data_IF_009509672690
#
_entry.id   IF_009509672690
#
_cell.length_a   1.000
_cell.length_b   1.000
_cell.length_c   1.000
_cell.angle_alpha   90.00
_cell.angle_beta   90.00
_cell.angle_gamma   90.00
#
_symmetry.space_group_name_H-M   'P 1'
#
loop_
_entity.id
_entity.type
_entity.pdbx_description
1 polymer ?
#
# COMPACT_ATOMS: atom_id res chain seq x y z
N UNK A 1 -30.19 13.35 18.94
CA UNK A 1 -30.25 12.91 19.83
C UNK A 1 -29.91 14.06 20.40
N UNK A 2 -30.22 14.46 21.82
CA UNK A 2 -29.25 15.61 22.91
C UNK A 2 -28.75 14.48 23.55
N UNK A 3 -27.00 14.92 24.15
CA UNK A 3 -26.78 13.84 24.94
C UNK A 3 -27.30 13.49 26.04
N UNK A 4 -27.62 14.33 27.35
CA UNK A 4 -28.82 14.26 28.21
C UNK A 4 -29.98 12.70 28.03
N UNK A 5 -30.31 12.72 26.69
CA UNK A 5 -31.42 11.60 26.62
C UNK A 5 -30.63 10.27 26.38
N UNK A 6 -29.55 10.48 25.74
CA UNK A 6 -28.78 9.15 25.81
C UNK A 6 -27.99 8.59 26.75
N UNK A 7 -27.82 9.33 27.73
CA UNK A 7 -27.24 9.22 29.29
C UNK A 7 -28.36 8.22 30.13
N UNK A 8 -29.70 8.55 30.10
CA UNK A 8 -30.80 8.21 30.89
C UNK A 8 -30.78 6.43 29.92
N UNK A 9 -30.70 6.08 29.09
CA UNK A 9 -30.78 5.05 28.46
C UNK A 9 -29.73 3.75 28.61
N UNK A 10 -29.00 4.29 28.58
CA UNK A 10 -27.63 3.65 28.90
C UNK A 10 -27.20 3.22 30.14
N UNK A 11 -27.67 4.14 31.66
CA UNK A 11 -28.26 4.03 32.80
C UNK A 11 -28.84 3.08 33.34
N UNK A 12 -29.90 2.96 32.79
CA UNK A 12 -30.99 1.70 33.12
C UNK A 12 -30.88 0.38 32.55
N UNK A 13 -30.26 0.52 31.27
CA UNK A 13 -30.29 -1.31 30.87
C UNK A 13 -29.07 -1.87 31.66
N UNK A 14 -28.14 -1.46 32.90
CA UNK A 14 -26.96 -2.56 33.04
C UNK A 14 -26.17 -2.78 31.99
N UNK A 15 -25.85 -2.36 31.01
CA UNK A 15 -24.82 -2.49 29.82
C UNK A 15 -23.65 -2.92 30.34
N UNK A 16 -22.89 -4.05 30.27
CA UNK A 16 -21.09 -3.93 30.46
C UNK A 16 -20.92 -3.26 29.08
N UNK A 17 -19.53 -2.83 29.80
CA UNK A 17 -18.60 -2.08 28.78
C UNK A 17 -18.68 -2.44 27.10
N UNK A 18 -19.02 -3.27 26.54
CA UNK A 18 -18.53 -3.91 25.34
C UNK A 18 -19.72 -3.70 24.73
N UNK A 19 -20.80 -3.91 25.52
CA UNK A 19 -21.91 -2.95 25.36
C UNK A 19 -22.28 -1.99 24.42
N UNK A 20 -21.94 -0.83 25.48
CA UNK A 20 -21.53 0.61 25.31
C UNK A 20 -20.60 0.72 24.29
N UNK A 21 -19.46 0.13 24.45
CA UNK A 21 -18.52 0.42 23.24
C UNK A 21 -19.08 0.19 21.73
N UNK A 22 -19.51 -1.11 21.73
CA UNK A 22 -20.31 -1.57 20.78
C UNK A 22 -21.49 -1.16 19.80
N UNK A 23 -22.45 -0.16 20.77
CA UNK A 23 -23.54 1.28 20.43
C UNK A 23 -22.43 2.21 20.17
N UNK A 24 -21.47 3.26 20.69
CA UNK A 24 -20.61 3.65 19.61
C UNK A 24 -20.46 3.26 18.45
N UNK A 25 -19.33 2.09 18.31
CA UNK A 25 -19.22 1.47 16.79
C UNK A 25 -20.26 2.15 16.03
N UNK A 26 -21.56 1.25 15.98
CA UNK A 26 -22.64 1.20 15.74
C UNK A 26 -22.76 2.16 14.99
N UNK A 27 -22.78 3.42 15.89
CA UNK A 27 -23.56 4.94 15.66
C UNK A 27 -22.83 5.91 15.48
N UNK A 28 -21.40 5.83 15.89
CA UNK A 28 -20.30 6.70 14.94
C UNK A 28 -20.09 6.19 13.70
N UNK A 29 -19.85 4.65 13.74
CA UNK A 29 -19.23 3.67 12.43
C UNK A 29 -20.26 3.08 11.27
N UNK A 30 -21.67 2.47 11.97
CA UNK A 30 -22.04 1.87 11.03
C UNK A 30 -21.75 0.54 11.47
N UNK A 31 -20.99 0.20 12.23
CA UNK A 31 -19.98 -1.28 12.53
C UNK A 31 -20.33 -2.02 13.24
N UNK A 32 -21.75 -3.08 13.02
CA UNK A 32 -22.17 -4.64 13.86
C UNK A 32 -21.31 -5.19 14.35
N UNK A 33 -20.88 -5.42 15.29
CA UNK A 33 -19.79 -5.83 16.27
C UNK A 33 -20.65 -7.68 16.61
N UNK A 34 -20.07 -9.02 15.89
CA UNK A 34 -20.19 -10.08 16.28
C UNK A 34 -19.97 -9.62 17.71
N UNK A 35 -20.49 -11.22 19.19
CA UNK A 35 -20.39 -11.17 20.34
C UNK A 35 -18.77 -11.74 20.28
N UNK A 36 -18.22 -12.27 19.74
CA UNK A 36 -17.06 -12.80 19.69
C UNK A 36 -16.00 -11.59 19.33
N UNK A 37 -16.31 -10.45 18.82
CA UNK A 37 -15.34 -9.29 18.23
C UNK A 37 -15.14 -8.43 19.25
N UNK A 38 -16.51 -8.27 20.08
CA UNK A 38 -16.76 -6.98 21.08
C UNK A 38 -15.79 -7.13 22.22
N UNK A 39 -15.03 -8.14 22.95
CA UNK A 39 -14.19 -8.57 23.54
C UNK A 39 -12.92 -8.20 23.03
N UNK A 40 -12.03 -8.40 21.93
CA UNK A 40 -11.07 -7.93 20.97
C UNK A 40 -11.14 -6.14 21.02
N UNK A 41 -12.11 -5.83 20.41
CA UNK A 41 -12.28 -4.48 20.11
C UNK A 41 -12.54 -3.30 21.58
N UNK A 42 -13.23 -3.78 22.66
CA UNK A 42 -12.97 -3.48 24.04
C UNK A 42 -11.26 -3.38 24.35
N UNK A 43 -10.45 -4.32 24.05
CA UNK A 43 -9.59 -4.68 24.74
C UNK A 43 -8.37 -3.50 23.48
N UNK A 44 -8.31 -3.21 22.43
CA UNK A 44 -7.81 -2.73 20.82
C UNK A 44 -8.03 -1.34 21.64
N UNK A 45 -9.57 -0.75 22.08
CA UNK A 45 -9.81 0.46 22.16
C UNK A 45 -8.82 1.15 23.59
N UNK A 46 -9.23 0.02 24.94
CA UNK A 46 -7.98 0.34 25.68
C UNK A 46 -6.87 0.69 25.45
N UNK A 47 -6.32 0.24 24.67
CA UNK A 47 -4.76 0.28 24.36
C UNK A 47 -4.55 0.98 23.74
N UNK A 48 -5.54 1.78 22.66
CA UNK A 48 -5.75 2.62 21.96
C UNK A 48 -5.20 4.25 22.87
N UNK A 49 -6.20 4.50 24.00
CA UNK A 49 -6.44 5.01 24.49
C UNK A 49 -5.09 5.63 25.53
N UNK A 50 -4.51 4.46 25.93
CA UNK A 50 -3.24 4.74 26.80
C UNK A 50 -2.23 4.79 25.72
N UNK A 51 -1.97 4.16 24.87
CA UNK A 51 -1.08 4.59 23.78
C UNK A 51 -0.81 6.13 23.26
N UNK A 52 -2.07 6.69 23.48
CA UNK A 52 -2.48 8.24 23.10
C UNK A 52 -2.29 9.19 23.76
N UNK A 53 -2.61 9.02 24.83
CA UNK A 53 -2.06 9.32 26.68
C UNK A 53 -3.40 9.97 26.83
N UNK A 54 -4.74 9.51 26.49
CA UNK A 54 -5.59 10.04 27.12
C UNK A 54 -5.60 10.40 28.91
N UNK A 55 -5.91 11.60 29.48
CA UNK A 55 -5.76 11.94 31.06
C UNK A 55 -6.08 10.77 32.19
N UNK A 56 -7.14 10.20 31.48
CA UNK A 56 -7.16 8.94 32.62
C UNK A 56 -7.29 7.36 31.73
N UNK A 57 -6.70 6.36 32.01
CA UNK A 57 -7.32 5.15 31.42
C UNK A 57 -8.26 4.30 32.41
N UNK A 58 -8.41 3.75 31.03
CA UNK A 58 -9.85 2.78 31.81
C UNK A 58 -9.78 1.41 31.41
N UNK A 59 -10.76 0.41 31.93
CA UNK A 59 -10.31 -0.51 32.03
C UNK A 59 -11.76 -1.13 32.49
N UNK A 60 -12.11 -2.41 32.09
CA UNK A 60 -13.25 -3.50 32.41
C UNK A 60 -14.01 -2.94 33.48
N UNK A 61 -13.10 -3.15 34.55
CA UNK A 61 -13.67 -2.76 36.30
C UNK A 61 -14.66 -1.74 36.22
N UNK A 62 -13.91 -0.67 35.33
CA UNK A 62 -14.73 1.03 35.79
C UNK A 62 -15.67 1.18 35.18
N UNK A 63 -16.29 0.16 34.73
CA UNK A 63 -17.73 -0.28 34.40
C UNK A 63 -18.29 -1.64 34.57
N UNK A 64 -17.93 -2.22 35.94
CA UNK A 64 -18.72 -2.97 36.51
C UNK A 64 -19.74 -2.12 37.23
N UNK A 65 -21.00 -3.02 38.28
CA UNK A 65 -21.61 -2.98 39.08
C UNK A 65 -21.60 -1.99 40.37
N UNK A 66 -20.19 -1.60 40.77
CA UNK A 66 -19.43 -0.76 41.61
C UNK A 66 -18.82 -0.03 41.53
N UNK A 67 -19.16 0.67 39.99
CA UNK A 67 -18.72 1.96 39.65
C UNK A 67 -18.28 3.22 40.15
N UNK A 68 -17.58 3.87 40.12
CA UNK A 68 -17.16 5.50 40.34
C UNK A 68 -17.94 6.32 39.44
N UNK A 69 -19.33 7.11 38.98
CA UNK A 69 -19.71 7.51 38.59
C UNK A 69 -19.45 8.84 38.05
N UNK A 70 -18.45 9.07 38.64
CA UNK A 70 -17.56 10.87 38.12
C UNK A 70 -16.11 10.42 37.53
N UNK A 71 -15.96 9.01 37.86
CA UNK A 71 -14.68 8.71 36.80
C UNK A 71 -15.29 8.14 35.38
N UNK A 72 -16.02 7.25 35.38
CA UNK A 72 -16.91 7.00 34.10
C UNK A 72 -17.40 8.07 33.06
N UNK A 73 -17.84 8.85 34.08
CA UNK A 73 -18.51 9.90 33.07
C UNK A 73 -17.24 11.03 32.51
N UNK A 74 -16.11 10.73 32.77
CA UNK A 74 -14.78 11.39 32.17
C UNK A 74 -14.77 10.25 31.55
N UNK A 75 -14.37 9.04 31.43
CA UNK A 75 -13.83 8.44 30.67
C UNK A 75 -14.93 8.14 29.21
N UNK A 76 -16.15 8.35 29.55
CA UNK A 76 -17.15 8.22 28.16
C UNK A 76 -16.54 9.33 27.64
N UNK A 77 -17.01 10.41 28.35
CA UNK A 77 -16.53 11.93 27.45
C UNK A 77 -15.31 12.22 26.50
N UNK A 78 -13.90 11.06 27.12
CA UNK A 78 -13.00 11.31 26.11
C UNK A 78 -13.55 9.98 25.15
N UNK A 79 -14.42 8.73 25.40
CA UNK A 79 -14.81 8.10 24.36
C UNK A 79 -15.56 8.91 23.17
N UNK A 80 -16.28 9.44 23.94
CA UNK A 80 -17.36 10.06 22.77
C UNK A 80 -15.73 11.39 21.53
N UNK A 81 -15.33 12.12 22.73
CA UNK A 81 -14.62 13.17 21.84
C UNK A 81 -13.52 12.56 20.84
N UNK A 82 -12.83 11.08 21.09
CA UNK A 82 -12.02 10.52 20.42
C UNK A 82 -12.73 10.12 19.29
N UNK A 83 -13.91 9.41 19.42
CA UNK A 83 -15.41 9.00 18.44
C UNK A 83 -15.45 10.32 17.52
N UNK A 84 -15.28 11.62 18.26
CA UNK A 84 -16.23 12.51 16.92
C UNK A 84 -14.40 13.10 16.40
N UNK A 85 -13.70 12.81 16.97
CA UNK A 85 -12.40 13.22 15.98
C UNK A 85 -11.63 12.76 15.28
N UNK A 86 -12.11 11.32 15.15
CA UNK A 86 -12.20 10.14 14.21
C UNK A 86 -12.53 9.98 13.41
N UNK A 87 -14.17 10.57 13.35
CA UNK A 87 -15.43 10.39 12.40
C UNK A 87 -14.77 10.62 10.80
N UNK A 88 -14.39 11.52 10.77
CA UNK A 88 -13.82 12.49 9.84
C UNK A 88 -12.61 11.19 9.22
N UNK A 89 -11.98 10.81 9.14
CA UNK A 89 -11.02 9.80 9.07
C UNK A 89 -11.15 8.31 8.50
N UNK A 90 -12.40 8.13 9.44
CA UNK A 90 -13.30 6.86 9.26
C UNK A 90 -14.43 6.96 8.06
N UNK A 91 -15.05 8.12 7.56
CA UNK A 91 -15.45 8.10 6.35
C UNK A 91 -14.45 8.02 5.24
N UNK A 92 -13.60 8.37 5.68
CA UNK A 92 -12.37 8.32 4.36
C UNK A 92 -11.97 6.77 4.06
N UNK A 93 -11.71 6.13 5.31
CA UNK A 93 -11.18 4.57 5.53
C UNK A 93 -11.94 3.68 5.14
N UNK A 94 -13.97 4.14 5.23
CA UNK A 94 -14.87 3.62 5.03
C UNK A 94 -14.99 3.70 3.31
N UNK A 95 -15.11 4.37 3.10
CA UNK A 95 -14.81 4.76 1.68
C UNK A 95 -13.85 4.03 0.67
N UNK A 96 -12.74 4.00 0.97
CA UNK A 96 -11.32 3.41 0.85
C UNK A 96 -11.73 1.97 0.63
N UNK A 97 -12.54 1.38 1.90
CA UNK A 97 -12.43 -0.28 1.99
C UNK A 97 -13.82 -0.56 1.65
N UNK A 98 -14.67 0.16 1.12
CA UNK A 98 -15.82 -0.12 -0.05
C UNK A 98 -15.61 -0.04 -1.42
N UNK A 99 -14.65 0.50 -1.83
CA UNK A 99 -13.79 0.86 -2.80
C UNK A 99 -12.80 -0.54 -3.29
N UNK A 100 -12.25 -0.85 -2.18
CA UNK A 100 -11.84 -2.13 -2.31
C UNK A 100 -12.24 -3.15 -2.34
N UNK A 101 -13.52 -3.29 -1.48
CA UNK A 101 -14.69 -4.66 -1.49
C UNK A 101 -15.47 -4.86 -3.35
N UNK A 102 -15.46 -3.57 -3.73
CA UNK A 102 -16.32 -3.58 -4.84
C UNK A 102 -15.03 -4.21 -6.04
N UNK A 103 -14.07 -3.44 -5.76
CA UNK A 103 -13.13 -3.83 -7.09
C UNK A 103 -12.67 -5.67 -6.92
N UNK A 104 -12.64 -5.95 -5.45
CA UNK A 104 -12.18 -7.50 -5.40
C UNK A 104 -13.44 -8.51 -5.81
N UNK A 105 -15.00 -7.58 -5.70
CA UNK A 105 -15.95 -8.34 -6.34
C UNK A 105 -15.49 -8.45 -7.87
N UNK A 106 -15.47 -6.89 -8.43
CA UNK A 106 -15.44 -7.25 -9.94
C UNK A 106 -14.10 -8.04 -10.13
N UNK A 107 -13.07 -8.37 -9.64
CA UNK A 107 -11.99 -8.65 -9.88
C UNK A 107 -12.16 -10.78 -9.75
N UNK A 108 -12.87 -11.00 -8.75
CA UNK A 108 -13.93 -12.26 -8.11
C UNK A 108 -14.82 -12.79 -9.88
N UNK A 109 -15.85 -11.77 -10.22
CA UNK A 109 -16.61 -12.15 -11.58
C UNK A 109 -16.22 -12.41 -12.65
N UNK A 110 -14.68 -11.13 -12.99
CA UNK A 110 -13.89 -11.12 -14.09
C UNK A 110 -12.87 -12.46 -14.00
N UNK A 111 -12.40 -13.16 -13.06
CA UNK A 111 -12.09 -14.59 -12.48
C UNK A 111 -12.97 -15.65 -13.29
N UNK A 112 -14.15 -15.81 -12.45
CA UNK A 112 -15.03 -16.89 -12.49
C UNK A 112 -14.96 -16.30 -14.04
N UNK A 113 -15.66 -15.60 -14.89
CA UNK A 113 -15.84 -15.09 -16.33
C UNK A 113 -14.44 -15.84 -17.37
N UNK A 114 -13.38 -15.56 -16.61
CA UNK A 114 -12.38 -15.95 -16.91
C UNK A 114 -12.15 -17.82 -17.23
N UNK A 115 -12.32 -18.35 -16.23
CA UNK A 115 -12.71 -19.67 -16.11
C UNK A 115 -13.63 -20.16 -16.36
N UNK A 116 -14.70 -19.80 -16.50
CA UNK A 116 -15.95 -20.01 -17.42
C UNK A 116 -15.68 -19.53 -19.11
N UNK A 117 -14.59 -19.11 -19.95
CA UNK A 117 -13.84 -19.04 -20.74
C UNK A 117 -13.10 -20.37 -21.06
N UNK A 118 -12.13 -20.44 -19.75
CA UNK A 118 -11.27 -21.81 -19.89
C UNK A 118 -12.33 -23.16 -19.70
N UNK A 119 -13.78 -23.44 -20.70
CA UNK A 119 -13.98 -24.23 -20.87
C UNK A 119 -12.82 -25.23 -22.12
N UNK A 120 -12.00 -25.86 -21.16
CA UNK A 120 -11.72 -27.03 -21.28
C UNK A 120 -11.69 -27.17 -23.35
N UNK A 121 -10.67 -26.68 -23.81
CA UNK A 121 -10.76 -27.39 -25.52
C UNK A 121 -9.74 -28.47 -25.50
N UNK A 122 -9.99 -29.53 -25.00
CA UNK A 122 -9.32 -30.90 -24.46
C UNK A 122 -9.79 -31.92 -26.51
N UNK A 123 -10.54 -31.46 -26.69
CA UNK A 123 -10.78 -31.74 -28.34
C UNK A 123 -9.82 -30.59 -29.36
N UNK A 124 -9.30 -29.37 -28.86
CA UNK A 124 -8.18 -28.53 -29.43
C UNK A 124 -6.88 -29.37 -29.22
N UNK A 125 -6.65 -29.96 -28.10
CA UNK A 125 -4.97 -30.12 -27.18
C UNK A 125 -5.00 -31.61 -28.01
N UNK A 126 -5.86 -32.73 -28.43
CA UNK A 126 -5.78 -33.80 -28.93
C UNK A 126 -5.59 -33.13 -29.93
N UNK A 127 -6.38 -32.95 -31.36
CA UNK A 127 -6.19 -32.32 -32.50
C UNK A 127 -4.83 -31.61 -32.35
N UNK A 128 -3.99 -30.90 -31.55
CA UNK A 128 -3.26 -30.10 -31.74
C UNK A 128 -2.09 -31.39 -31.71
N UNK A 129 -1.95 -32.49 -30.88
CA UNK A 129 -0.96 -33.62 -30.65
C UNK A 129 -1.14 -34.23 -31.78
N UNK A 130 -1.89 -34.24 -32.32
CA UNK A 130 -2.07 -34.97 -33.23
C UNK A 130 -1.44 -34.69 -35.05
N UNK A 131 -1.91 -33.43 -35.25
CA UNK A 131 -0.98 -32.86 -36.21
C UNK A 131 0.31 -32.09 -35.88
N UNK A 132 0.90 -32.31 -34.92
CA UNK A 132 2.07 -32.49 -34.32
C UNK A 132 3.06 -33.60 -34.45
N UNK A 133 2.08 -34.65 -34.42
CA UNK A 133 2.21 -36.35 -34.56
C UNK A 133 2.69 -36.14 -35.79
N UNK A 134 1.80 -35.85 -36.75
CA UNK A 134 1.82 -36.11 -38.61
C UNK A 134 2.55 -35.82 -39.03
N UNK A 135 3.21 -33.85 -38.61
CA UNK A 135 4.39 -33.05 -38.91
C UNK A 135 5.53 -34.01 -38.55
N UNK A 136 5.84 -34.34 -37.43
CA UNK A 136 7.21 -35.43 -37.62
C UNK A 136 7.55 -36.23 -38.28
N UNK A 137 6.21 -37.02 -38.59
CA UNK A 137 5.79 -38.21 -39.78
C UNK A 137 6.17 -37.81 -40.96
N UNK A 138 5.92 -36.26 -41.36
CA UNK A 138 5.97 -36.45 -42.76
C UNK A 138 7.07 -35.50 -43.36
N UNK A 139 7.98 -34.97 -41.93
CA UNK A 139 9.15 -34.47 -42.09
C UNK A 139 10.25 -35.17 -41.88
N UNK A 140 9.87 -36.87 -41.80
CA UNK A 140 10.80 -37.99 -41.77
C UNK A 140 10.38 -38.90 -42.56
N UNK A 141 9.64 -38.74 -43.23
CA UNK A 141 9.27 -39.43 -44.99
C UNK A 141 9.84 -38.24 -45.46
N UNK A 142 9.76 -37.19 -45.79
CA UNK A 142 10.46 -36.44 -47.01
C UNK A 142 11.75 -36.04 -46.36
N UNK A 143 12.42 -36.41 -45.43
CA UNK A 143 13.94 -36.64 -45.35
C UNK A 143 14.93 -38.08 -45.78
N UNK A 144 13.62 -39.09 -45.76
CA UNK A 144 14.03 -40.52 -46.34
C UNK A 144 13.94 -40.43 -48.02
N UNK A 145 12.82 -39.74 -48.63
CA UNK A 145 12.92 -38.95 -49.52
C UNK A 145 14.36 -38.17 -50.67
N UNK A 146 14.69 -37.27 -49.36
CA UNK A 146 15.54 -36.60 -50.25
C UNK A 146 16.91 -37.35 -49.98
N UNK A 147 17.60 -38.06 -49.01
CA UNK A 147 17.87 -38.94 -48.95
C UNK A 147 18.16 -40.06 -50.40
N UNK A 148 16.82 -40.59 -50.64
CA UNK A 148 16.54 -41.52 -51.79
C UNK A 148 17.67 -40.38 -52.62
N UNK A 149 16.62 -39.22 -53.05
CA UNK A 149 17.34 -38.55 -54.21
C UNK A 149 18.99 -37.77 -54.23
N UNK A 150 19.38 -38.42 -53.18
CA UNK A 150 20.90 -37.97 -53.25
C UNK A 150 21.84 -39.24 -53.35
N UNK A 151 21.10 -39.94 -53.36
CA UNK A 151 21.81 -41.29 -53.74
C UNK A 151 21.70 -41.48 -55.01
N UNK A 152 20.73 -41.22 -55.65
CA UNK A 152 20.19 -41.13 -57.11
C UNK A 152 21.41 -40.08 -57.75
N UNK A 153 21.39 -38.98 -57.68
CA UNK A 153 22.23 -37.51 -58.20
C UNK A 153 23.39 -38.08 -57.96
N UNK A 154 24.06 -38.84 -56.69
CA UNK A 154 25.60 -39.58 -56.87
C UNK A 154 25.80 -40.40 -57.58
N UNK A 155 24.72 -41.11 -58.20
CA UNK A 155 24.80 -42.74 -58.98
C UNK A 155 24.97 -41.91 -60.44
N UNK A 156 24.26 -40.81 -60.98
CA UNK A 156 24.26 -40.06 -62.12
C UNK A 156 25.03 -39.51 -62.33
N UNK A 157 25.81 -38.64 -61.60
CA UNK A 157 27.51 -38.05 -61.45
C UNK A 157 28.78 -39.12 -61.68
N UNK A 158 28.20 -40.10 -60.90
CA UNK A 158 29.39 -41.51 -61.19
C UNK A 158 29.35 -42.29 -62.52
N UNK A 159 27.88 -42.26 -63.54
CA UNK A 159 27.77 -42.28 -64.87
C UNK A 159 28.47 -41.48 -65.81
N UNK A 160 28.00 -40.15 -65.13
CA UNK A 160 28.52 -39.10 -66.08
C UNK A 160 30.24 -39.03 -65.93
N UNK A 161 30.72 -39.02 -65.38
CA UNK A 161 31.98 -39.34 -64.80
C UNK A 161 33.01 -40.89 -65.96
N UNK A 162 31.93 -41.98 -65.70
CA UNK A 162 32.28 -43.09 -66.34
C UNK A 162 32.06 -42.63 -68.26
N UNK A 163 31.35 -41.95 -68.70
CA UNK A 163 31.37 -41.72 -69.62
C UNK A 163 32.04 -40.44 -70.34
N UNK A 164 32.19 -39.47 -69.42
CA UNK A 164 33.26 -39.08 -69.46
C UNK A 164 34.54 -39.48 -69.93
N UNK A 165 34.78 -40.22 -68.91
CA UNK A 165 36.94 -40.91 -69.45
C UNK A 165 36.42 -42.01 -70.49
N UNK A 166 35.24 -42.61 -71.08
CA UNK A 166 34.81 -43.71 -71.86
C UNK A 166 35.47 -42.14 -73.37
N UNK A 167 34.52 -41.14 -73.27
CA UNK A 167 34.82 -40.17 -74.34
C UNK A 167 36.38 -39.83 -74.42
N UNK A 168 37.06 -39.68 -73.21
CA UNK A 168 38.35 -39.21 -73.04
C UNK A 168 39.25 -40.04 -74.05
N UNK A 169 39.18 -41.77 -73.36
CA UNK A 169 39.39 -43.34 -74.21
C UNK A 169 39.11 -42.69 -75.60
N UNK A 170 38.18 -42.47 -76.11
CA UNK A 170 37.97 -42.41 -77.85
C UNK A 170 38.54 -41.14 -78.40
N UNK A 171 38.89 -40.06 -77.29
CA UNK A 171 39.94 -38.66 -78.08
C UNK A 171 41.56 -39.73 -78.36
N UNK A 172 41.94 -40.46 -76.91
CA UNK A 172 43.27 -40.71 -77.46
C UNK A 172 43.89 -42.44 -78.16
N UNK A 173 42.59 -42.74 -78.94
CA UNK A 173 42.76 -44.17 -79.68
C UNK A 173 41.89 -43.57 -81.25
N UNK A 174 41.79 -42.65 -82.03
CA UNK A 174 42.01 -42.73 -83.59
C UNK A 174 42.27 -41.67 -83.81
N UNK A 175 43.51 -41.58 -84.68
CA UNK A 175 44.34 -41.17 -85.53
C UNK A 175 43.79 -41.89 -86.40
N UNK A 176 42.67 -42.73 -86.99
CA UNK A 176 42.93 -44.23 -88.46
C UNK A 176 41.31 -44.19 -88.59
N UNK A 177 39.98 -43.82 -88.07
CA UNK A 177 39.09 -44.28 -88.04
C UNK A 177 37.75 -43.48 -88.05
N UNK A 178 37.58 -42.70 -89.27
CA UNK A 178 37.18 -41.02 -89.66
C UNK A 178 36.22 -41.90 -90.64
N UNK A 179 36.26 -42.89 -91.26
CA UNK A 179 35.62 -43.13 -92.22
C UNK A 179 34.43 -44.61 -91.78
N UNK A 180 34.47 -45.06 -91.06
CA UNK A 180 33.94 -46.28 -90.50
C UNK A 180 32.90 -45.80 -89.64
N UNK A 181 32.69 -44.63 -88.46
CA UNK A 181 31.60 -44.22 -87.65
C UNK A 181 30.85 -43.65 -88.06
N UNK A 182 31.24 -42.72 -89.30
CA UNK A 182 29.25 -42.28 -90.02
C UNK A 182 28.17 -43.48 -90.37
N UNK A 183 29.06 -44.50 -91.18
CA UNK A 183 28.43 -45.92 -91.48
C UNK A 183 28.02 -46.41 -90.09
N UNK A 184 28.42 -46.49 -89.03
CA UNK A 184 27.91 -46.93 -87.64
C UNK A 184 26.71 -46.71 -87.03
N UNK A 185 26.99 -45.30 -86.93
CA UNK A 185 25.83 -43.87 -86.75
C UNK A 185 24.54 -44.10 -87.14
N UNK A 186 24.78 -43.73 -88.83
CA UNK A 186 23.72 -44.35 -90.23
C UNK A 186 23.01 -45.32 -90.13
N UNK A 187 23.78 -46.54 -89.67
CA UNK A 187 22.92 -47.97 -89.22
C UNK A 187 22.29 -48.20 -87.95
N UNK A 188 22.99 -47.67 -87.36
CA UNK A 188 21.88 -47.51 -85.59
C UNK A 188 20.99 -46.64 -85.44
N UNK A 189 20.70 -45.44 -86.39
CA UNK A 189 19.82 -44.51 -86.63
C UNK A 189 18.64 -45.28 -87.57
N UNK A 190 18.81 -45.95 -88.38
CA UNK A 190 17.97 -46.93 -89.28
C UNK A 190 17.50 -47.99 -88.78
N UNK A 191 18.14 -48.69 -87.86
CA UNK A 191 17.81 -49.17 -86.74
C UNK A 191 16.87 -49.32 -85.41
N UNK A 192 17.03 -47.96 -85.14
CA UNK A 192 16.16 -47.31 -84.16
C UNK A 192 15.23 -47.00 -84.75
N UNK A 193 15.10 -46.72 -86.00
CA UNK A 193 14.22 -46.04 -86.89
C UNK A 193 13.37 -46.70 -87.16
N UNK A 194 13.78 -48.70 -87.83
CA UNK A 194 13.32 -49.29 -88.58
C UNK A 194 12.44 -50.04 -86.87
N UNK A 195 13.05 -50.09 -85.76
CA UNK A 195 12.09 -50.59 -84.63
C UNK A 195 11.74 -49.53 -84.25
N UNK A 196 11.31 -48.53 -84.39
CA UNK A 196 9.96 -47.27 -84.03
C UNK A 196 9.27 -47.67 -85.17
N UNK A 197 9.47 -47.93 -86.42
CA UNK A 197 8.78 -48.18 -87.42
C UNK A 197 7.34 -49.36 -86.89
N UNK A 198 8.48 -50.89 -86.77
CA UNK A 198 7.90 -52.31 -86.12
C UNK A 198 7.06 -51.66 -84.64
N UNK A 199 7.21 -50.52 -83.88
CA UNK A 199 6.62 -50.40 -82.69
C UNK A 199 5.39 -50.14 -82.77
N UNK A 200 5.23 -49.21 -83.59
CA UNK A 200 3.93 -48.05 -84.74
C UNK A 200 3.36 -49.48 -84.88
N UNK A 201 3.93 -50.11 -86.17
CA UNK A 201 3.12 -51.28 -86.97
C UNK A 201 2.65 -51.99 -85.76
N UNK A 202 3.07 -53.08 -84.83
CA UNK A 202 2.87 -53.88 -83.42
C UNK A 202 1.49 -52.68 -82.72
N UNK A 203 1.57 -51.64 -82.53
CA UNK A 203 0.93 -50.84 -81.90
C UNK A 203 -0.40 -50.46 -82.37
N UNK A 204 -0.58 -50.72 -83.63
CA UNK A 204 -1.68 -49.94 -84.84
C UNK A 204 -2.40 -51.28 -84.68
N UNK A 205 -3.12 -52.61 -84.47
CA UNK A 205 -3.06 -53.82 -84.26
C UNK A 205 -3.59 -53.32 -82.93
N UNK A 206 -2.62 -53.11 -81.74
CA UNK A 206 -3.40 -53.05 -80.38
C UNK A 206 -4.34 -52.02 -80.14
N UNK A 207 -4.20 -50.60 -80.86
CA UNK A 207 -5.64 -49.49 -81.31
C UNK A 207 -6.52 -50.19 -81.80
N UNK A 208 -6.54 -51.11 -82.36
CA UNK A 208 -7.57 -51.69 -83.38
C UNK A 208 -8.30 -52.64 -82.93
N UNK A 209 -7.56 -53.82 -81.87
CA UNK A 209 -8.08 -55.17 -81.55
C UNK A 209 -9.07 -54.67 -80.07
N UNK A 210 -9.01 -53.59 -79.39
CA UNK A 210 -9.34 -53.20 -78.21
C UNK A 210 -10.36 -52.27 -78.21
N UNK A 211 -10.64 -51.58 -78.61
CA UNK A 211 -11.59 -50.18 -79.07
C UNK A 211 -12.41 -49.98 -77.95
N UNK A 212 -12.58 -50.85 -76.85
CA UNK A 212 -13.68 -50.58 -75.65
C UNK A 212 -13.11 -50.40 -74.45
N UNK A 213 -11.75 -50.17 -74.30
CA UNK A 213 -11.28 -50.25 -73.16
C UNK A 213 -10.58 -48.63 -72.98
N UNK A 214 -10.14 -48.30 -73.93
CA UNK A 214 -9.19 -47.23 -74.01
C UNK A 214 -9.88 -45.69 -73.32
N UNK A 215 -11.55 -45.55 -73.85
CA UNK A 215 -12.32 -44.68 -73.89
C UNK A 215 -12.53 -45.12 -71.93
N UNK A 216 -13.00 -45.73 -71.33
CA UNK A 216 -12.69 -46.03 -69.79
C UNK A 216 -11.28 -45.85 -69.59
N UNK A 217 -10.29 -46.33 -69.50
CA UNK A 217 -8.97 -45.65 -69.01
C UNK A 217 -9.26 -43.62 -69.08
N UNK A 218 -9.74 -43.21 -69.85
CA UNK A 218 -9.70 -41.89 -70.51
C UNK A 218 -10.78 -41.56 -69.64
N UNK A 219 -12.10 -42.09 -69.53
CA UNK A 219 -12.94 -41.30 -68.85
C UNK A 219 -12.24 -41.89 -67.06
N UNK A 220 -12.07 -42.76 -66.76
CA UNK A 220 -11.08 -42.91 -65.38
C UNK A 220 -10.01 -41.81 -64.90
N UNK A 221 -9.37 -41.61 -66.09
CA UNK A 221 -7.99 -40.30 -65.63
C UNK A 221 -9.17 -38.99 -65.84
N UNK A 222 -10.20 -38.81 -66.19
CA UNK A 222 -10.80 -37.54 -66.16
C UNK A 222 -11.38 -37.52 -65.13
N UNK A 223 -11.86 -38.08 -64.44
CA UNK A 223 -12.72 -38.27 -63.24
C UNK A 223 -11.68 -38.17 -62.08
N UNK A 224 -10.77 -38.81 -62.04
CA UNK A 224 -9.31 -37.88 -60.70
C UNK A 224 -9.36 -37.37 -60.87
N UNK A 225 -8.94 -36.62 -62.43
CA UNK A 225 -8.59 -35.24 -62.28
C UNK A 225 -9.55 -34.36 -62.06
N UNK A 226 -10.71 -34.50 -61.89
CA UNK A 226 -11.75 -33.45 -61.52
C UNK A 226 -11.93 -33.85 -60.25
N UNK A 227 -11.43 -35.16 -59.78
CA UNK A 227 -11.40 -35.20 -58.06
C UNK A 227 -10.88 -34.12 -57.47
N UNK A 228 -9.14 -34.41 -58.22
CA UNK A 228 -7.93 -33.55 -57.78
C UNK A 228 -8.24 -32.23 -57.81
N UNK A 229 -9.11 -31.46 -58.80
CA UNK A 229 -9.14 -29.89 -58.70
C UNK A 229 -10.47 -29.76 -57.82
N UNK A 230 -11.43 -30.31 -57.42
CA UNK A 230 -12.26 -30.30 -56.63
C UNK A 230 -11.51 -30.16 -55.38
N UNK A 231 -10.91 -31.27 -54.54
CA UNK A 231 -9.62 -31.03 -53.75
C UNK A 231 -8.84 -29.85 -53.86
N UNK A 232 -8.38 -29.50 -54.75
CA UNK A 232 -7.57 -28.05 -55.20
C UNK A 232 -8.26 -26.71 -54.47
N UNK A 233 -9.50 -26.67 -55.06
CA UNK A 233 -10.44 -25.60 -54.64
C UNK A 233 -10.45 -25.75 -53.61
N UNK A 234 -11.11 -26.85 -52.83
CA UNK A 234 -11.30 -26.92 -50.97
C UNK A 234 -10.02 -26.29 -50.35
N UNK A 235 -8.69 -26.87 -50.82
CA UNK A 235 -7.64 -26.76 -50.67
C UNK A 235 -7.41 -25.05 -50.47
N UNK A 236 -7.68 -24.64 -51.52
CA UNK A 236 -7.66 -23.02 -51.60
C UNK A 236 -8.76 -22.12 -50.93
N UNK A 237 -9.66 -22.56 -50.96
CA UNK A 237 -10.77 -22.04 -49.86
C UNK A 237 -10.03 -21.94 -48.17
N UNK A 238 -9.77 -22.83 -48.09
CA UNK A 238 -9.45 -23.30 -46.42
C UNK A 238 -8.15 -22.62 -46.44
N UNK A 239 -7.19 -22.51 -47.11
CA UNK A 239 -5.71 -21.10 -47.26
C UNK A 239 -6.70 -19.80 -47.04
N UNK A 240 -7.34 -19.85 -47.84
CA UNK A 240 -8.10 -18.35 -47.59
C UNK A 240 -8.91 -18.11 -46.12
N UNK A 241 -8.98 -18.84 -45.50
CA UNK A 241 -9.63 -18.74 -44.38
C UNK A 241 -9.05 -18.54 -43.56
N UNK A 242 -7.61 -19.60 -43.45
CA UNK A 242 -6.77 -19.48 -42.49
C UNK A 242 -6.07 -17.87 -42.21
N UNK A 243 -5.58 -17.56 -44.46
CA UNK A 243 -4.77 -16.30 -43.92
C UNK A 243 -5.59 -15.33 -43.73
N UNK A 244 -7.36 -14.87 -43.32
CA UNK A 244 -8.17 -13.94 -42.81
C UNK A 244 -8.04 -14.33 -41.32
N UNK A 245 -8.13 -15.59 -40.69
CA UNK A 245 -7.86 -15.16 -39.28
C UNK A 245 -7.05 -15.05 -39.02
N UNK A 246 -5.35 -15.42 -39.79
CA UNK A 246 -4.23 -14.96 -39.04
C UNK A 246 -4.18 -13.46 -38.82
N UNK A 247 -4.89 -12.51 -40.09
CA UNK A 247 -5.01 -10.96 -40.28
C UNK A 247 -5.61 -10.57 -38.88
N UNK A 248 -6.78 -11.34 -38.38
CA UNK A 248 -7.45 -10.91 -37.47
C UNK A 248 -6.67 -10.98 -35.95
N UNK A 249 -5.71 -12.44 -36.29
CA UNK A 249 -4.68 -12.53 -34.96
C UNK A 249 -4.03 -11.67 -34.74
N UNK A 250 -3.10 -11.30 -35.71
CA UNK A 250 -2.53 -9.75 -35.81
C UNK A 250 -2.55 -8.56 -35.73
N UNK A 251 -4.16 -8.33 -35.70
CA UNK A 251 -4.69 -6.82 -35.28
C UNK A 251 -4.95 -7.25 -33.80
N UNK A 252 -5.33 -8.30 -33.17
CA UNK A 252 -5.51 -8.76 -31.81
C UNK A 252 -4.51 -8.21 -31.48
N UNK A 253 -3.39 -9.02 -31.60
CA UNK A 253 -1.77 -8.70 -30.47
C UNK A 253 -1.44 -7.38 -30.53
N UNK A 254 -1.53 -6.39 -31.99
CA UNK A 254 -1.35 -5.07 -31.89
C UNK A 254 -2.18 -4.65 -30.70
N UNK A 255 -3.69 -4.34 -30.83
CA UNK A 255 -3.91 -4.26 -29.87
C UNK A 255 -3.87 -4.26 -28.68
N UNK A 256 -3.35 -5.25 -27.93
CA UNK A 256 -3.23 -5.95 -26.41
C UNK A 256 -1.87 -5.32 -26.51
N UNK A 257 -0.81 -5.66 -27.23
CA UNK A 257 0.74 -4.33 -27.20
C UNK A 257 0.59 -3.59 -27.06
N UNK A 258 -0.74 -2.92 -27.53
CA UNK A 258 -0.63 -1.29 -27.21
C UNK A 258 -1.60 -1.04 -25.81
N UNK A 259 -2.23 -1.58 -25.65
CA UNK A 259 -2.97 -1.45 -24.12
C UNK A 259 -2.02 -1.88 -23.03
N UNK A 260 -0.96 -2.66 -22.83
CA UNK A 260 0.34 -3.03 -22.60
C UNK A 260 1.38 -2.32 -22.24
N UNK A 261 1.34 -1.48 -23.12
CA UNK A 261 2.15 -0.63 -23.29
C UNK A 261 1.64 0.41 -22.33
N UNK A 262 0.35 1.27 -22.84
CA UNK A 262 -0.16 1.93 -22.41
C UNK A 262 -0.26 1.51 -20.44
N UNK A 263 -0.74 0.65 -19.95
CA UNK A 263 -0.93 0.28 -18.80
C UNK A 263 0.37 0.59 -18.03
N UNK A 264 1.86 0.18 -18.51
CA UNK A 264 3.20 0.15 -18.14
C UNK A 264 3.47 1.72 -17.97
N UNK A 265 3.01 2.46 -19.01
CA UNK A 265 3.31 3.82 -18.77
C UNK A 265 2.40 4.50 -17.59
N UNK A 266 1.10 4.11 -17.23
CA UNK A 266 0.13 4.41 -16.01
C UNK A 266 0.93 4.08 -14.99
N UNK A 267 1.44 2.73 -14.73
CA UNK A 267 1.92 2.45 -14.05
C UNK A 267 3.10 3.16 -13.21
N UNK A 268 4.02 3.38 -14.09
CA UNK A 268 5.41 4.27 -14.19
C UNK A 268 5.14 5.69 -13.88
N UNK A 269 4.30 6.60 -14.21
CA UNK A 269 3.26 7.48 -13.78
C UNK A 269 3.50 7.85 -12.19
N UNK A 270 2.03 6.44 -11.76
CA UNK A 270 1.89 6.67 -10.66
C UNK A 270 3.04 6.10 -9.30
N UNK A 271 3.76 5.69 -9.81
CA UNK A 271 5.49 4.80 -9.31
C UNK A 271 5.94 6.51 -8.86
N UNK A 272 6.10 7.07 -9.96
CA UNK A 272 6.69 8.26 -9.98
C UNK A 272 6.05 9.50 -8.93
N UNK A 273 5.32 9.30 -8.98
CA UNK A 273 4.00 10.35 -7.75
C UNK A 273 3.88 9.67 -6.34
N UNK A 274 3.99 8.30 -6.55
CA UNK A 274 4.20 7.93 -4.81
C UNK A 274 5.65 8.23 -4.62
N UNK A 275 6.69 8.15 -5.10
CA UNK A 275 7.89 8.22 -5.08
C UNK A 275 8.20 10.06 -4.74
N UNK A 276 7.73 10.95 -5.44
CA UNK A 276 7.22 12.30 -4.96
C UNK A 276 6.79 12.37 -3.94
N UNK A 277 5.92 12.25 -3.41
CA UNK A 277 4.60 12.62 -2.43
C UNK A 277 5.24 11.30 -1.10
N UNK A 278 6.14 10.89 -1.31
CA UNK A 278 6.90 9.93 -0.25
C UNK A 278 8.03 11.33 0.69
N UNK A 279 8.52 11.43 -0.69
CA UNK A 279 9.77 12.81 -0.42
C UNK A 279 9.00 13.94 0.70
N UNK A 280 7.60 14.68 -0.28
CA UNK A 280 7.28 15.34 0.25
C UNK A 280 6.79 15.37 2.20
N UNK A 281 6.32 14.01 1.84
CA UNK A 281 5.99 13.67 3.26
C UNK A 281 7.39 13.31 4.76
N UNK A 282 8.05 13.07 4.13
CA UNK A 282 9.61 13.36 4.84
C UNK A 282 9.85 14.93 5.38
N UNK A 283 9.68 15.54 4.39
CA UNK A 283 9.77 16.77 4.46
C UNK A 283 8.72 17.55 5.51
N UNK A 284 8.19 17.30 5.85
CA UNK A 284 6.79 17.82 6.50
C UNK A 284 7.19 17.04 8.17
N UNK A 285 7.39 15.72 7.88
CA UNK A 285 7.50 15.09 9.19
C UNK A 285 9.19 15.79 10.04
N UNK A 286 9.87 16.60 8.74
CA UNK A 286 11.46 16.90 9.65
C UNK A 286 10.71 18.11 10.35
N UNK A 287 9.84 19.15 9.42
CA UNK A 287 9.07 20.32 10.07
C UNK A 287 8.38 20.35 11.14
N UNK A 288 7.54 18.90 11.42
CA UNK A 288 6.53 18.94 12.50
C UNK A 288 7.67 18.42 13.40
N UNK A 289 8.90 17.70 13.54
CA UNK A 289 9.65 17.40 14.14
C UNK A 289 10.42 18.99 15.16
N UNK A 290 11.21 19.65 14.53
CA UNK A 290 11.20 21.01 14.44
C UNK A 290 10.44 21.55 15.14
N UNK A 291 9.00 21.84 14.69
CA UNK A 291 7.95 22.33 15.42
C UNK A 291 7.80 22.02 17.27
N UNK A 292 7.98 20.23 17.17
CA UNK A 292 7.26 19.52 18.31
C UNK A 292 9.02 20.61 19.15
N UNK A 293 9.91 20.16 18.57
CA UNK A 293 11.33 20.63 19.42
C UNK A 293 11.17 22.38 20.09
N UNK A 294 10.69 22.90 19.20
CA UNK A 294 10.37 24.25 19.55
C UNK A 294 8.97 24.76 20.70
N UNK A 295 8.03 23.89 20.69
CA UNK A 295 6.99 23.81 21.57
C UNK A 295 7.61 22.99 23.15
N UNK A 296 8.89 22.05 23.06
CA UNK A 296 9.22 21.88 24.10
C UNK A 296 10.04 22.87 24.79
N UNK A 297 10.99 23.24 24.05
CA UNK A 297 11.45 24.51 24.68
C UNK A 297 10.91 25.66 25.15
N UNK A 298 9.71 26.18 24.52
CA UNK A 298 8.72 27.19 24.97
C UNK A 298 7.94 26.90 26.18
N UNK A 299 7.39 25.44 26.18
CA UNK A 299 7.19 24.84 27.83
C UNK A 299 8.33 24.91 28.89
N UNK A 300 9.26 24.50 28.86
CA UNK A 300 10.18 24.75 29.92
C UNK A 300 10.12 26.20 30.27
N UNK A 301 10.37 27.00 29.43
CA UNK A 301 10.46 28.36 29.48
C UNK A 301 9.45 29.06 30.06
N UNK A 302 8.21 28.51 30.17
CA UNK A 302 7.27 28.42 30.92
C UNK A 302 7.01 27.99 31.71
N UNK A 303 7.42 26.67 32.40
CA UNK A 303 7.57 26.14 33.39
C UNK A 303 8.71 27.19 34.57
N UNK A 304 9.58 27.62 33.98
CA UNK A 304 11.10 28.00 34.78
C UNK A 304 10.38 29.63 35.13
N UNK A 305 9.45 30.02 33.65
CA UNK A 305 8.61 31.56 34.47
C UNK A 305 7.80 31.83 35.93
N UNK A 306 7.01 30.08 35.73
CA UNK A 306 6.08 30.33 36.41
C UNK A 306 6.60 29.61 38.32
N UNK A 307 7.63 29.17 38.00
CA UNK A 307 8.46 28.60 39.42
C UNK A 307 9.18 30.16 40.03
N UNK A 308 9.63 30.75 39.05
CA UNK A 308 10.42 32.40 39.37
C UNK A 308 9.15 33.15 39.85
N UNK A 309 7.83 33.20 39.33
CA UNK A 309 6.96 33.75 40.09
C UNK A 309 6.16 33.37 41.02
N UNK A 310 6.21 32.06 41.29
CA UNK A 310 5.81 31.49 42.57
C UNK A 310 6.64 32.20 43.68
N UNK A 311 7.85 31.94 43.44
CA UNK A 311 9.57 32.06 44.67
C UNK A 311 9.40 33.36 44.68
N UNK A 312 8.99 34.19 43.76
CA UNK A 312 8.74 35.74 43.82
C UNK A 312 7.42 36.08 44.98
N UNK A 313 6.38 35.83 44.63
CA UNK A 313 5.48 35.75 45.09
C UNK A 313 5.50 35.27 46.50
N UNK A 314 6.19 34.01 46.72
CA UNK A 314 5.89 33.95 48.49
C UNK A 314 7.00 34.94 49.21
N UNK A 315 8.01 35.26 48.24
CA UNK A 315 9.22 36.16 48.90
C UNK A 315 8.63 37.27 49.29
N UNK A 316 7.22 38.02 48.42
CA UNK A 316 6.42 39.09 48.98
C UNK A 316 5.62 38.89 50.14
N UNK A 317 4.84 37.96 50.21
CA UNK A 317 3.91 37.95 50.98
C UNK A 317 5.46 37.25 52.29
N UNK A 318 6.07 36.45 52.55
CA UNK A 318 6.75 36.44 53.92
C UNK A 318 7.45 38.15 54.11
N UNK A 319 7.78 38.68 53.53
CA UNK A 319 7.85 40.20 53.54
C UNK A 319 6.98 40.66 54.25
N UNK A 320 5.32 41.06 53.63
CA UNK A 320 4.24 41.35 54.35
C UNK A 320 4.09 41.34 55.55
N UNK A 321 4.49 39.63 55.86
CA UNK A 321 4.23 38.81 57.23
C UNK A 321 4.67 39.53 58.40
N UNK A 322 5.87 39.55 57.79
CA UNK A 322 7.62 40.01 58.67
C UNK A 322 7.17 41.20 59.12
N UNK A 323 6.70 42.75 58.11
CA UNK A 323 6.38 43.46 58.48
C UNK A 323 5.60 44.11 59.14
N UNK A 324 4.41 43.28 59.11
CA UNK A 324 2.88 43.37 59.97
C UNK A 324 2.98 42.74 61.15
N UNK A 325 3.79 41.83 61.51
CA UNK A 325 4.30 41.31 62.25
C UNK A 325 4.93 42.04 63.64
N UNK A 326 5.88 43.08 62.78
CA UNK A 326 7.37 43.83 63.41
C UNK A 326 6.03 45.36 63.93
N UNK A 327 5.64 45.57 62.99
CA UNK A 327 4.55 46.88 63.20
C UNK A 327 3.36 46.40 64.45
N UNK A 328 3.08 45.22 65.08
CA UNK A 328 1.81 45.15 65.73
C UNK A 328 2.85 44.84 66.91
N UNK A 329 4.39 44.25 66.78
CA UNK A 329 4.69 43.90 67.97
C UNK A 329 5.59 45.19 68.89
N UNK A 330 5.65 46.43 67.93
CA UNK A 330 6.58 48.08 68.01
C UNK A 330 5.01 48.37 68.52
N UNK A 331 3.84 48.73 68.48
CA UNK A 331 2.53 48.95 68.99
C UNK A 331 2.12 48.85 70.15
N UNK A 332 2.75 47.00 70.33
CA UNK A 332 2.44 46.21 71.55
C UNK A 332 3.52 47.28 72.75
N UNK A 333 4.74 47.36 72.41
CA UNK A 333 6.05 47.98 73.38
C UNK A 333 5.49 49.48 73.60
N UNK A 334 5.10 50.39 72.42
CA UNK A 334 4.56 51.36 72.43
C UNK A 334 3.48 51.50 73.68
N UNK A 335 2.24 50.55 73.43
CA UNK A 335 1.49 50.79 74.93
C UNK A 335 2.13 50.30 76.08
N UNK A 336 2.61 49.17 76.34
CA UNK A 336 3.27 48.81 77.44
C UNK A 336 4.14 49.98 78.07
N UNK A 337 5.06 50.52 76.95
CA UNK A 337 5.99 51.70 77.95
C UNK A 337 4.58 53.20 77.95
N UNK A 338 3.95 53.38 77.34
CA UNK A 338 3.05 54.54 77.82
C UNK A 338 2.14 54.09 78.86
N UNK A 339 1.74 52.85 79.16
CA UNK A 339 1.27 52.39 80.49
C UNK A 339 1.93 52.24 81.65
N UNK A 340 3.38 52.17 82.05
CA UNK A 340 4.27 52.42 82.31
C UNK A 340 4.43 53.78 83.07
N UNK A 341 4.71 54.92 81.43
CA UNK A 341 5.09 55.69 81.99
C UNK A 341 3.57 56.43 83.21
N UNK A 342 2.78 56.00 82.56
CA UNK A 342 1.15 56.59 83.04
C UNK A 342 1.70 56.17 84.81
N UNK A 343 2.04 54.91 84.75
CA UNK A 343 2.53 54.20 86.44
C UNK A 343 3.40 54.98 87.30
N UNK A 344 4.01 55.49 86.67
CA UNK A 344 5.57 56.72 86.93
C UNK A 344 4.58 57.92 87.52
N UNK A 345 4.40 58.48 86.47
CA UNK A 345 3.26 59.63 86.77
C UNK A 345 2.54 60.20 87.77
N UNK A 346 1.21 58.87 87.59
CA UNK A 346 0.51 58.49 89.00
C UNK A 346 1.57 58.44 90.01
N UNK A 347 2.43 57.48 90.36
CA UNK A 347 3.22 57.48 91.72
C UNK A 347 4.05 58.92 92.26
N UNK A 348 4.15 59.81 91.04
CA UNK A 348 5.09 60.53 91.38
C UNK A 348 4.20 62.01 91.93
N UNK A 349 2.70 61.90 90.83
CA UNK A 349 1.71 62.73 91.86
C UNK A 349 0.88 62.72 93.04
N UNK A 350 1.37 61.05 93.08
CA UNK A 350 1.19 60.87 94.71
C UNK A 350 2.00 61.13 96.13
N UNK A 351 3.03 60.64 95.77
CA UNK A 351 4.23 61.76 96.59
C UNK A 351 4.65 63.29 96.70
N UNK A 352 4.08 63.97 95.30
CA UNK A 352 3.93 65.73 95.29
C UNK A 352 3.22 66.08 96.52
N UNK A 353 2.40 65.58 97.43
CA UNK A 353 1.88 66.46 98.61
C UNK A 353 2.79 66.23 99.65
N UNK A 354 3.05 64.99 99.45
CA UNK A 354 4.60 64.74 100.62
C UNK A 354 5.76 65.55 100.79
N UNK A 355 5.78 65.21 99.36
CA UNK A 355 7.27 66.48 98.93
C UNK A 355 6.89 67.74 99.69
N UNK A 356 5.85 68.52 99.26
CA UNK A 356 5.11 69.85 99.45
C UNK A 356 5.11 70.15 100.72
N UNK A 357 4.55 69.05 101.10
CA UNK A 357 4.09 69.08 102.93
C UNK A 357 5.91 68.82 103.92
N UNK A 358 6.69 68.00 103.38
CA UNK A 358 8.01 67.63 104.12
C UNK A 358 8.66 69.35 103.50
N UNK A 359 8.85 70.26 102.25
CA UNK A 359 9.06 71.72 102.11
C UNK A 359 8.82 72.85 102.71
N UNK A 360 7.79 72.49 102.97
CA UNK A 360 6.68 73.20 104.08
C UNK A 360 7.17 73.52 105.60
N UNK A 361 7.46 71.61 106.36
CA UNK A 361 8.16 71.35 107.22
C UNK A 361 9.58 72.25 107.67
N UNK A 362 9.99 72.12 106.27
CA UNK A 362 11.86 72.84 106.28
C UNK A 362 11.90 74.16 106.07
N UNK A 363 10.63 74.74 105.46
CA UNK A 363 10.46 76.15 105.38
C UNK A 363 10.03 76.61 107.14
N UNK A 364 9.51 76.19 107.80
CA UNK A 364 8.86 76.29 108.99
C UNK A 364 10.13 76.14 110.01
N UNK A 365 10.97 75.04 109.97
CA UNK A 365 12.37 74.69 110.39
C UNK A 365 13.25 75.90 110.44
N UNK A 366 13.35 76.34 109.53
CA UNK A 366 14.28 77.16 109.25
C UNK A 366 13.69 78.79 110.03
N UNK A 367 12.46 78.81 109.48
CA UNK A 367 12.04 79.82 110.01
C UNK A 367 12.21 79.68 112.12
N UNK A 368 12.55 79.00 112.03
CA UNK A 368 12.00 78.49 114.36
C UNK A 368 13.75 79.09 114.20
N UNK A 369 14.63 77.88 113.55
CA UNK A 369 15.99 78.15 113.62
C UNK A 369 16.27 80.07 113.29
N UNK A 370 16.05 80.48 112.67
CA UNK A 370 16.32 81.67 112.22
C UNK A 370 15.87 82.33 113.45
N UNK A 371 14.89 82.60 114.18
CA UNK A 371 14.01 83.04 115.00
C UNK A 371 15.07 82.94 116.25
N UNK A 372 15.59 82.01 116.61
CA UNK A 372 16.10 81.15 118.01
C UNK A 372 17.74 82.05 117.69
N UNK A 373 18.48 81.58 116.52
CA UNK A 373 19.53 82.72 116.03
C UNK A 373 19.60 83.91 116.24
N UNK A 374 18.27 84.29 115.79
CA UNK A 374 18.01 86.38 116.04
C UNK A 374 17.88 86.26 117.46
N UNK A 375 17.21 85.71 118.29
CA UNK A 375 16.75 86.10 119.47
C UNK A 375 18.88 85.95 120.73
N UNK A 376 19.36 84.99 119.96
CA UNK A 376 20.57 84.72 120.49
C UNK A 376 21.60 85.92 119.71
N UNK A 377 21.50 86.80 119.37
CA UNK A 377 22.55 87.97 119.10
C UNK A 377 21.65 89.15 119.62
N UNK A 378 21.00 89.01 120.90
CA UNK A 378 20.37 90.55 121.67
C UNK A 378 19.98 89.93 123.16
N UNK A 379 20.98 89.21 123.71
CA UNK A 379 21.33 88.95 125.20
C UNK A 379 22.71 88.90 125.01
#
# INVERSE_FOLDING_TARGET
LTIGSYWLFLTVLGFKVDGIICHCFFDFYGISLSPSERSFYALSLMKKFEQMKFPEPFTSSDFAEERDPKKMSRILSWLFQFFETFAPANEYAYSVWNSYKEKASLASSLKQKIDSLRIINKAEEEKRLEYQNNIVELQSSLSAKLTSKRQLDERVSSESRKLALLTESEKSHSLEVTVVNFFFIATALDKKLYELKAKRESLLPQVIENPGVLPKAVEELKAKLNALELEMQEIRAKTFQVDQSISEFKRLHDVIENQLVTVARTCHSLLFQMSQSQRDLEIYDKEIAGRFASIELLGKKITDATEQLCVSEHNIVKAKVMDATRAVNDERIKKERAALLDKYCFAFKSLEPDVTAKEALLKTTKILFEREYSNKKVS
#
